data_IF_136236166531
#
_entry.id   IF_136236166531
#
_cell.length_a   1.000
_cell.length_b   1.000
_cell.length_c   1.000
_cell.angle_alpha   90.00
_cell.angle_beta   90.00
_cell.angle_gamma   90.00
#
_symmetry.space_group_name_H-M   'P 1'
#
loop_
_entity.id
_entity.type
_entity.pdbx_description
1 polymer ?
#
# COMPACT_ATOMS: atom_id res chain seq x y z
N UNK A 1 24.75 26.08 6.19
CA UNK A 1 25.63 24.83 5.80
C UNK A 1 24.67 24.47 4.84
N UNK A 2 25.24 23.51 4.01
CA UNK A 2 24.65 22.79 2.68
C UNK A 2 23.64 21.87 3.31
N UNK A 3 22.74 21.84 3.01
CA UNK A 3 21.62 20.69 2.91
C UNK A 3 22.24 19.20 2.93
N UNK A 4 22.26 18.26 3.20
CA UNK A 4 21.94 16.69 3.01
C UNK A 4 21.14 16.46 1.80
N UNK A 5 21.58 15.40 0.86
CA UNK A 5 20.46 15.86 -0.06
C UNK A 5 19.88 13.80 -0.02
N UNK A 6 18.53 13.72 0.24
CA UNK A 6 17.53 12.63 -0.20
C UNK A 6 17.34 12.19 -1.30
N UNK A 7 17.51 11.40 -1.76
CA UNK A 7 17.19 10.76 -3.38
C UNK A 7 16.27 9.39 -3.05
N UNK A 8 15.24 9.81 -3.29
CA UNK A 8 13.57 8.53 -3.29
C UNK A 8 14.33 7.79 -4.70
N UNK A 9 14.47 7.01 -4.71
CA UNK A 9 14.66 5.76 -5.72
C UNK A 9 13.51 5.18 -5.70
N UNK A 10 12.30 4.97 -6.41
CA UNK A 10 10.85 5.21 -6.61
C UNK A 10 10.48 3.91 -8.16
N UNK A 11 10.35 2.96 -7.84
CA UNK A 11 9.78 1.69 -8.67
C UNK A 11 8.63 1.94 -9.42
N UNK A 12 7.67 3.18 -9.33
CA UNK A 12 6.43 3.42 -9.74
C UNK A 12 6.48 5.03 -10.59
N UNK A 13 5.14 5.33 -10.73
CA UNK A 13 4.93 6.98 -10.82
C UNK A 13 4.80 7.31 -9.85
N UNK A 14 5.69 7.83 -9.84
CA UNK A 14 5.37 9.39 -8.43
C UNK A 14 4.51 9.90 -8.76
N UNK A 15 3.57 10.27 -7.77
CA UNK A 15 2.18 10.60 -8.18
C UNK A 15 1.97 12.10 -7.06
N UNK A 16 1.54 12.89 -7.28
CA UNK A 16 1.09 14.34 -5.92
C UNK A 16 0.24 13.91 -4.68
N UNK A 17 -0.02 12.83 -4.38
CA UNK A 17 -0.73 12.07 -3.41
C UNK A 17 0.72 11.29 -2.83
N UNK A 18 1.75 10.87 -3.43
CA UNK A 18 2.79 10.63 -2.87
C UNK A 18 3.94 11.73 -2.34
N UNK A 19 3.70 12.84 -2.91
CA UNK A 19 4.35 14.11 -1.91
C UNK A 19 3.79 14.09 -0.69
N UNK A 20 2.44 14.55 -0.56
CA UNK A 20 1.81 13.95 0.53
C UNK A 20 1.79 13.04 1.41
N UNK A 21 2.27 12.01 1.24
CA UNK A 21 2.34 10.95 1.67
C UNK A 21 3.66 10.45 2.78
N UNK A 22 4.46 11.29 1.94
CA UNK A 22 6.16 11.14 2.34
C UNK A 22 6.33 12.48 2.96
N UNK A 23 5.57 13.54 3.05
CA UNK A 23 5.35 15.21 3.59
C UNK A 23 6.59 15.64 2.83
N UNK A 24 7.13 15.64 1.45
CA UNK A 24 7.82 15.96 1.05
C UNK A 24 8.12 17.40 1.00
N UNK A 25 7.06 18.63 1.27
CA UNK A 25 7.22 19.74 1.35
C UNK A 25 7.96 20.22 2.91
N UNK A 26 7.74 19.32 3.85
CA UNK A 26 8.17 19.30 5.10
C UNK A 26 9.58 19.06 4.72
N UNK A 27 10.02 18.03 4.29
CA UNK A 27 11.59 17.35 4.12
C UNK A 27 12.39 18.61 3.12
N UNK A 28 11.69 19.40 2.33
CA UNK A 28 12.44 20.53 1.79
C UNK A 28 13.06 21.23 2.72
N UNK A 29 12.31 21.49 4.16
CA UNK A 29 12.65 22.51 4.61
C UNK A 29 14.29 22.20 5.50
N UNK A 30 14.80 20.58 5.51
CA UNK A 30 16.18 20.26 5.65
C UNK A 30 16.75 19.75 5.10
N UNK A 31 16.39 19.20 3.80
CA UNK A 31 16.89 18.23 3.09
C UNK A 31 17.09 18.97 1.53
N UNK A 32 17.95 18.76 0.34
CA UNK A 32 17.97 18.96 -0.52
C UNK A 32 16.93 17.62 -1.38
N UNK A 33 16.06 17.40 -2.08
CA UNK A 33 14.98 16.28 -2.64
C UNK A 33 15.09 16.32 -3.98
N UNK A 34 15.61 15.05 -4.47
CA UNK A 34 15.89 14.52 -5.48
C UNK A 34 15.06 13.09 -5.88
N UNK A 35 13.80 13.16 -6.87
CA UNK A 35 12.54 11.77 -7.10
C UNK A 35 13.58 11.06 -8.13
N UNK A 36 14.06 9.83 -8.47
CA UNK A 36 14.25 9.19 -9.51
C UNK A 36 13.23 7.69 -9.55
N UNK A 37 12.82 8.10 -10.73
CA UNK A 37 11.37 7.40 -11.67
C UNK A 37 11.92 6.34 -12.08
N UNK A 38 12.16 5.05 -11.78
CA UNK A 38 12.46 3.98 -12.31
C UNK A 38 11.41 2.93 -13.52
N UNK A 39 10.31 2.98 -13.31
CA UNK A 39 8.96 2.15 -13.46
C UNK A 39 9.17 2.17 -15.44
N UNK A 40 9.73 2.65 -15.86
CA UNK A 40 10.26 2.24 -17.31
C UNK A 40 11.18 1.20 -17.63
N UNK A 41 12.27 1.31 -16.68
CA UNK A 41 13.45 0.81 -16.87
C UNK A 41 12.81 -0.99 -16.04
N UNK A 42 12.28 -0.69 -15.17
CA UNK A 42 11.78 -1.88 -14.17
C UNK A 42 10.63 -2.93 -14.78
N UNK A 43 9.79 -1.82 -15.99
CA UNK A 43 8.74 -2.52 -15.91
C UNK A 43 8.45 -2.27 -17.41
N UNK A 44 9.00 -2.56 -18.49
CA UNK A 44 9.08 -1.87 -20.11
C UNK A 44 7.79 -2.43 -20.64
N UNK A 45 7.64 -3.22 -20.38
CA UNK A 45 5.64 -3.79 -20.93
C UNK A 45 4.78 -3.41 -20.55
N UNK A 46 4.96 -2.60 -18.89
CA UNK A 46 3.47 -2.08 -18.26
C UNK A 46 3.64 -0.95 -18.87
N UNK A 47 1.85 -0.85 -19.34
CA UNK A 47 1.12 0.26 -20.00
C UNK A 47 0.86 1.32 -19.09
N UNK A 48 1.50 2.69 -18.68
CA UNK A 48 1.74 3.54 -17.82
C UNK A 48 0.56 4.60 -18.20
N UNK A 49 -0.23 4.11 -19.49
CA UNK A 49 -1.09 5.58 -19.76
C UNK A 49 -2.52 5.44 -18.94
N UNK A 50 -2.74 4.50 -17.75
CA UNK A 50 -3.89 4.43 -16.57
C UNK A 50 -3.68 5.16 -15.28
N UNK A 51 -1.77 5.38 -15.18
CA UNK A 51 -1.47 6.18 -14.01
C UNK A 51 -1.23 7.64 -13.99
N UNK A 52 -2.06 8.19 -13.02
CA UNK A 52 -2.11 9.62 -12.79
C UNK A 52 -0.22 9.91 -12.85
N UNK A 53 0.24 10.82 -13.33
CA UNK A 53 2.02 11.30 -12.74
C UNK A 53 1.66 12.53 -12.01
N UNK A 54 2.98 12.70 -11.19
CA UNK A 54 3.37 14.26 -10.68
C UNK A 54 4.13 14.94 -12.44
N UNK A 55 3.78 16.42 -12.78
CA UNK A 55 4.77 16.54 -14.02
C UNK A 55 5.87 17.85 -13.22
N UNK A 56 5.93 17.55 -12.04
CA UNK A 56 7.26 18.34 -11.08
C UNK A 56 8.62 18.59 -11.72
N UNK A 57 9.09 19.15 -11.82
CA UNK A 57 10.41 19.35 -12.71
C UNK A 57 11.71 18.21 -11.57
N UNK A 58 11.13 18.30 -10.44
CA UNK A 58 11.97 17.50 -9.25
C UNK A 58 12.19 15.92 -9.98
N UNK A 59 11.32 15.69 -10.65
CA UNK A 59 11.01 14.03 -10.90
C UNK A 59 11.83 13.89 -12.32
N UNK A 60 12.68 12.98 -11.96
CA UNK A 60 13.80 12.40 -12.88
C UNK A 60 13.48 11.04 -13.32
N UNK A 61 13.16 10.72 -14.07
CA UNK A 61 12.08 9.62 -15.52
C UNK A 61 13.80 8.54 -15.98
N UNK A 62 13.26 7.27 -15.58
CA UNK A 62 14.72 6.10 -16.81
C UNK A 62 14.02 5.52 -17.25
N UNK A 63 14.32 5.47 -18.35
CA UNK A 63 13.95 4.32 -19.37
C UNK A 63 15.17 3.19 -19.71
N UNK A 64 16.50 3.47 -18.93
CA UNK A 64 17.43 2.67 -19.31
C UNK A 64 18.35 2.96 -17.77
N UNK A 65 18.73 1.93 -17.96
CA UNK A 65 20.02 1.63 -16.55
C UNK A 65 20.84 2.62 -16.98
N UNK A 66 21.58 2.93 -17.86
CA UNK A 66 22.70 3.88 -18.14
C UNK A 66 22.18 5.11 -17.84
N UNK A 67 21.31 5.76 -18.31
CA UNK A 67 20.76 7.01 -18.06
C UNK A 67 20.70 7.24 -16.58
N UNK A 68 20.08 6.11 -16.22
CA UNK A 68 19.88 6.51 -14.35
C UNK A 68 21.11 6.18 -13.94
N UNK A 69 22.12 5.35 -14.48
CA UNK A 69 23.57 5.79 -13.28
C UNK A 69 24.17 6.98 -14.09
N UNK A 70 24.27 7.08 -14.55
CA UNK A 70 24.90 8.52 -15.43
C UNK A 70 25.03 10.11 -14.70
N UNK A 71 23.08 10.14 -14.48
CA UNK A 71 22.39 11.33 -13.81
C UNK A 71 22.82 10.84 -12.23
N UNK A 72 22.95 9.95 -11.71
CA UNK A 72 23.37 9.52 -10.62
C UNK A 72 24.51 10.07 -10.10
N UNK A 73 25.91 8.95 -10.97
CA UNK A 73 26.53 9.41 -10.81
C UNK A 73 26.65 11.28 -10.68
N UNK A 74 26.10 11.85 -11.78
CA UNK A 74 26.80 13.03 -11.70
C UNK A 74 25.88 14.03 -10.77
N UNK A 75 25.40 13.59 -9.96
CA UNK A 75 24.58 13.97 -8.42
C UNK A 75 25.50 13.92 -7.37
N UNK A 76 25.82 12.79 -7.89
CA UNK A 76 26.57 12.64 -6.60
C UNK A 76 28.38 13.47 -6.68
N UNK A 77 29.06 13.66 -8.07
CA UNK A 77 29.96 14.52 -7.99
C UNK A 77 29.35 15.72 -6.97
N UNK A 78 28.24 16.65 -7.43
CA UNK A 78 27.90 17.26 -6.68
C UNK A 78 27.46 17.93 -5.64
N UNK A 79 27.07 17.10 -5.03
CA UNK A 79 26.88 16.47 -3.33
C UNK A 79 27.74 15.85 -2.29
N UNK A 80 28.44 15.07 -2.68
CA UNK A 80 29.96 14.74 -2.10
C UNK A 80 29.26 13.79 -1.33
N UNK A 81 29.92 13.30 -0.26
CA UNK A 81 29.13 12.37 0.66
C UNK A 81 28.29 12.58 1.59
N UNK A 82 27.31 13.34 1.42
CA UNK A 82 25.80 13.97 1.82
C UNK A 82 24.77 13.81 1.25
N UNK A 83 24.79 12.24 0.72
CA UNK A 83 23.51 12.02 0.22
C UNK A 83 22.94 10.65 0.55
N UNK A 84 22.17 10.59 1.34
CA UNK A 84 21.23 9.51 1.63
C UNK A 84 20.15 8.70 0.66
N UNK A 85 20.39 7.71 0.00
CA UNK A 85 18.90 7.05 -0.73
C UNK A 85 18.00 6.31 -0.10
N UNK A 86 16.56 6.89 0.10
CA UNK A 86 15.62 6.28 0.54
C UNK A 86 15.12 4.94 -0.85
N UNK A 87 15.27 3.85 -0.50
CA UNK A 87 15.70 2.82 -1.37
C UNK A 87 13.98 1.93 -1.36
N UNK A 88 13.32 2.29 -2.55
CA UNK A 88 11.65 1.51 -2.22
C UNK A 88 12.10 0.60 -3.34
N UNK A 89 13.18 0.14 -4.30
CA UNK A 89 13.37 -0.93 -5.03
C UNK A 89 13.25 -1.79 -4.25
N UNK A 90 12.53 -3.07 -4.51
CA UNK A 90 12.68 -4.53 -4.22
C UNK A 90 13.79 -5.02 -4.81
N UNK A 91 13.89 -6.52 -4.59
CA UNK A 91 14.91 -7.29 -5.02
C UNK A 91 14.38 -8.59 -5.58
N UNK A 92 13.81 -8.65 -6.74
CA UNK A 92 12.75 -9.71 -6.81
C UNK A 92 13.05 -10.36 -8.32
N UNK A 93 13.70 -9.26 -9.34
CA UNK A 93 14.25 -9.55 -10.59
C UNK A 93 15.91 -8.57 -10.86
N UNK A 94 16.22 -9.23 -11.75
CA UNK A 94 17.45 -8.85 -12.39
C UNK A 94 17.80 -7.21 -12.18
N UNK A 95 16.73 -6.92 -12.60
CA UNK A 95 16.97 -5.18 -13.05
C UNK A 95 16.92 -4.34 -11.94
N UNK A 96 15.90 -5.14 -10.65
CA UNK A 96 15.88 -4.08 -9.61
C UNK A 96 17.39 -4.56 -8.58
N UNK A 97 18.26 -5.89 -9.08
CA UNK A 97 19.17 -6.67 -8.44
C UNK A 97 20.39 -5.51 -8.76
N UNK A 98 20.45 -5.30 -10.30
CA UNK A 98 21.23 -4.60 -10.96
C UNK A 98 21.34 -3.19 -10.38
N UNK A 99 20.23 -2.35 -9.82
CA UNK A 99 19.55 -1.00 -9.37
C UNK A 99 20.96 -0.80 -8.00
N UNK A 100 20.26 -2.14 -7.13
CA UNK A 100 20.80 -1.95 -5.58
C UNK A 100 22.31 -2.62 -5.64
N UNK A 101 22.83 -3.34 -6.75
CA UNK A 101 24.43 -3.27 -6.43
C UNK A 101 25.03 -2.36 -6.88
N UNK A 102 24.53 -1.41 -7.55
CA UNK A 102 24.85 -0.26 -8.20
C UNK A 102 24.98 0.60 -6.96
N UNK A 103 24.16 0.45 -6.36
CA UNK A 103 24.33 1.50 -4.45
C UNK A 103 24.99 0.97 -4.13
N UNK A 104 24.95 -0.32 -4.07
CA UNK A 104 26.04 -1.00 -2.87
C UNK A 104 27.48 -0.64 -3.29
N UNK A 105 27.85 -0.65 -4.88
CA UNK A 105 28.92 -0.55 -5.53
C UNK A 105 29.70 0.85 -5.03
N UNK A 106 29.09 2.01 -4.54
CA UNK A 106 28.87 3.41 -4.24
C UNK A 106 29.33 3.64 -2.95
N UNK A 107 28.77 2.53 -2.15
CA UNK A 107 29.14 2.95 -0.74
C UNK A 107 28.16 3.86 -0.10
N UNK A 108 27.16 4.52 -0.78
CA UNK A 108 26.35 5.11 -0.60
C UNK A 108 25.16 4.59 1.04
N UNK A 109 24.73 5.25 1.98
CA UNK A 109 24.07 5.15 2.89
C UNK A 109 22.73 5.02 2.43
N UNK A 110 21.95 3.84 2.25
CA UNK A 110 20.94 3.32 1.91
C UNK A 110 19.24 3.47 3.44
N UNK A 111 18.91 3.52 2.98
CA UNK A 111 17.27 3.78 3.68
C UNK A 111 16.39 3.13 3.26
N UNK A 112 15.60 2.22 4.02
CA UNK A 112 14.84 1.12 3.17
C UNK A 112 13.50 1.28 4.49
N UNK A 113 12.45 1.25 4.36
CA UNK A 113 10.95 1.19 5.19
C UNK A 113 10.39 -0.18 4.63
N UNK A 114 10.18 -0.93 6.21
CA UNK A 114 9.43 -1.82 6.51
C UNK A 114 8.10 -1.29 7.31
N UNK A 115 6.88 -1.52 6.16
CA UNK A 115 5.73 -0.61 6.15
C UNK A 115 4.72 -1.89 6.03
N UNK A 116 4.73 -2.36 6.47
CA UNK A 116 3.33 -4.11 6.51
C UNK A 116 2.21 -3.29 6.40
N UNK A 117 2.04 -2.48 6.48
CA UNK A 117 0.22 -1.75 6.33
C UNK A 117 -0.58 -2.37 6.46
N UNK A 118 -0.87 -3.62 6.82
CA UNK A 118 -1.98 -4.69 6.28
C UNK A 118 -1.23 -6.16 7.35
N UNK A 119 -2.04 -6.88 7.89
CA UNK A 119 -2.07 -7.82 8.60
C UNK A 119 -1.09 -9.10 7.08
N UNK A 120 0.03 -9.89 7.86
CA UNK A 120 0.18 -10.82 6.88
C UNK A 120 -0.64 -12.20 6.87
N UNK A 121 -1.16 -12.53 5.90
CA UNK A 121 -2.07 -13.84 5.89
C UNK A 121 -1.38 -14.80 6.77
N UNK A 122 -2.38 -15.18 8.32
CA UNK A 122 -2.09 -16.11 8.95
C UNK A 122 -1.97 -17.62 8.58
N UNK A 123 -0.52 -17.68 8.57
CA UNK A 123 -0.18 -18.75 8.11
C UNK A 123 -1.47 -20.13 9.20
N UNK A 124 -1.52 -21.06 8.90
CA UNK A 124 -2.04 -22.16 9.92
C UNK A 124 -0.63 -22.63 9.84
N UNK A 125 -1.00 -23.19 10.93
CA UNK A 125 0.61 -24.19 12.09
C UNK A 125 1.15 -25.10 11.41
N UNK A 126 0.49 -25.23 10.12
CA UNK A 126 1.31 -26.42 9.53
C UNK A 126 1.78 -26.12 7.99
N UNK A 127 2.77 -26.63 7.99
CA UNK A 127 4.04 -26.63 6.80
C UNK A 127 3.12 -26.61 5.44
N UNK A 128 2.06 -27.65 5.62
CA UNK A 128 1.90 -28.17 4.24
C UNK A 128 0.54 -27.16 4.08
N UNK A 129 -0.38 -26.25 4.60
CA UNK A 129 -1.02 -25.58 4.75
C UNK A 129 -0.39 -24.04 3.88
N UNK A 130 0.81 -23.89 4.33
CA UNK A 130 1.69 -23.34 4.13
C UNK A 130 1.90 -22.75 2.87
N UNK A 131 2.60 -24.34 2.44
CA UNK A 131 2.70 -24.74 0.92
C UNK A 131 1.78 -25.09 -0.07
N UNK A 132 0.49 -25.34 0.41
CA UNK A 132 -0.77 -25.38 -0.33
C UNK A 132 -1.20 -23.52 -0.29
N UNK A 133 -1.30 -22.99 0.22
CA UNK A 133 -1.16 -21.35 0.18
C UNK A 133 -0.47 -20.79 -1.24
N UNK A 134 0.97 -21.44 -0.87
CA UNK A 134 1.80 -20.99 -2.04
C UNK A 134 1.55 -21.80 -3.13
N UNK A 135 1.39 -22.87 -2.88
CA UNK A 135 0.46 -23.73 -4.21
C UNK A 135 -0.59 -23.22 -4.94
N UNK A 136 -1.75 -23.01 -4.41
CA UNK A 136 -2.91 -22.48 -4.56
C UNK A 136 -2.81 -20.77 -5.19
N UNK A 137 -1.82 -19.78 -4.41
CA UNK A 137 -1.63 -18.35 -5.64
C UNK A 137 -0.75 -18.97 -6.97
N UNK A 138 0.50 -20.22 -6.40
CA UNK A 138 1.03 -20.19 -7.98
C UNK A 138 -0.23 -20.89 -9.11
N UNK A 139 -0.86 -21.73 -8.67
CA UNK A 139 -2.00 -22.26 -9.81
C UNK A 139 -2.85 -21.21 -10.60
N UNK A 140 -2.42 -20.13 -10.18
CA UNK A 140 -3.58 -19.02 -10.46
C UNK A 140 -2.24 -18.48 -11.74
N UNK A 141 -1.20 -18.46 -11.64
CA UNK A 141 0.03 -18.27 -12.79
C UNK A 141 0.26 -19.53 -13.95
N UNK A 142 -0.08 -19.25 -15.33
CA UNK A 142 0.22 -20.01 -15.81
C UNK A 142 1.56 -21.06 -15.74
N UNK A 143 1.64 -22.24 -14.99
CA UNK A 143 2.63 -23.22 -15.10
C UNK A 143 3.84 -23.12 -15.26
N UNK A 144 4.32 -22.81 -16.05
CA UNK A 144 5.95 -23.03 -16.92
C UNK A 144 6.35 -21.36 -16.74
N UNK A 145 5.58 -20.30 -16.64
CA UNK A 145 5.82 -18.84 -16.74
C UNK A 145 5.95 -18.87 -14.82
N UNK A 146 5.44 -19.33 -14.29
CA UNK A 146 5.70 -19.52 -13.16
C UNK A 146 6.73 -20.20 -12.41
N UNK A 147 7.23 -21.35 -13.02
CA UNK A 147 8.36 -21.73 -12.42
C UNK A 147 9.90 -20.50 -12.60
N UNK A 148 9.83 -20.53 -14.15
CA UNK A 148 10.33 -19.96 -14.27
C UNK A 148 10.73 -18.21 -13.62
N UNK A 149 9.83 -17.67 -13.07
CA UNK A 149 9.24 -16.25 -12.32
C UNK A 149 9.93 -16.90 -10.61
N UNK A 150 9.74 -17.91 -10.33
CA UNK A 150 9.75 -18.55 -9.16
C UNK A 150 11.44 -18.90 -9.44
N UNK A 151 12.05 -19.42 -9.87
CA UNK A 151 13.91 -19.84 -10.17
C UNK A 151 14.31 -18.30 -10.23
N UNK A 152 13.83 -17.76 -11.10
CA UNK A 152 14.37 -16.21 -11.21
C UNK A 152 14.61 -15.53 -9.58
N UNK A 153 13.35 -15.23 -9.22
CA UNK A 153 12.90 -14.80 -7.63
C UNK A 153 14.11 -15.53 -6.37
N UNK A 154 14.24 -16.66 -6.49
CA UNK A 154 15.15 -17.43 -5.80
C UNK A 154 16.33 -17.14 -6.41
N UNK A 155 16.85 -17.17 -7.31
CA UNK A 155 18.40 -16.69 -7.90
C UNK A 155 18.72 -15.67 -7.55
N UNK A 156 17.74 -14.36 -7.94
CA UNK A 156 17.94 -13.04 -7.07
C UNK A 156 18.23 -13.05 -5.54
N UNK A 157 17.57 -13.85 -4.80
CA UNK A 157 17.48 -13.78 -3.58
C UNK A 157 18.81 -14.26 -3.08
N UNK A 158 19.37 -15.31 -4.16
CA UNK A 158 20.71 -15.73 -3.36
C UNK A 158 21.37 -14.92 -3.53
N UNK A 159 21.50 -14.45 -4.68
CA UNK A 159 22.69 -13.22 -5.17
C UNK A 159 22.73 -12.30 -4.61
N UNK A 160 21.62 -12.07 -4.30
CA UNK A 160 21.10 -10.41 -3.34
C UNK A 160 22.04 -11.51 -1.48
N UNK A 161 21.60 -12.46 -1.02
CA UNK A 161 21.92 -12.58 0.08
C UNK A 161 23.67 -12.82 -0.63
N UNK A 162 24.06 -13.15 -1.19
CA UNK A 162 25.63 -13.44 -0.89
C UNK A 162 26.14 -12.16 -1.02
N UNK A 163 25.55 -11.08 -2.10
CA UNK A 163 26.31 -9.83 -1.92
C UNK A 163 26.37 -8.75 -0.84
N UNK A 164 25.31 -9.54 0.13
CA UNK A 164 24.92 -8.72 1.33
C UNK A 164 24.25 -8.05 1.00
N UNK A 165 23.21 -7.85 0.21
CA UNK A 165 22.59 -6.27 -0.63
C UNK A 165 21.45 -6.11 0.93
N UNK A 166 22.03 -5.14 1.74
CA UNK A 166 20.74 -4.53 2.88
C UNK A 166 21.06 -3.35 3.17
N UNK A 167 19.53 -2.66 3.46
CA UNK A 167 20.13 -1.10 3.79
C UNK A 167 20.90 -0.86 5.02
N UNK A 168 21.60 0.11 5.01
CA UNK A 168 22.14 0.53 6.25
C UNK A 168 21.21 0.90 6.95
N UNK A 169 20.00 1.61 6.74
CA UNK A 169 18.95 2.25 8.08
C UNK A 169 17.76 1.26 7.61
N UNK A 170 17.32 0.61 8.44
CA UNK A 170 15.78 0.33 8.27
C UNK A 170 14.61 1.20 9.36
N UNK A 171 13.94 1.85 8.34
CA UNK A 171 12.58 2.75 9.11
C UNK A 171 11.77 1.45 9.36
N UNK A 172 11.19 1.31 10.34
CA UNK A 172 10.37 -0.31 10.95
C UNK A 172 9.00 0.55 11.51
N UNK A 173 7.61 0.25 10.43
CA UNK A 173 6.44 0.42 11.03
C UNK A 173 5.77 -0.98 12.07
N UNK A 174 5.49 -0.31 13.07
CA UNK A 174 5.35 -1.70 13.51
C UNK A 174 5.99 -2.81 14.61
N UNK A 175 5.79 -3.43 14.85
CA UNK A 175 6.66 -4.65 15.53
C UNK A 175 6.85 -5.80 15.21
N UNK A 176 5.76 -6.30 14.22
CA UNK A 176 5.69 -7.78 13.50
C UNK A 176 6.83 -8.03 12.77
N UNK A 177 7.85 -7.56 12.20
CA UNK A 177 8.72 -7.19 11.49
C UNK A 177 9.94 -7.33 11.84
N UNK A 178 10.22 -6.45 13.11
CA UNK A 178 11.19 -6.44 13.62
C UNK A 178 12.55 -7.76 14.05
N UNK A 179 13.51 -7.48 13.36
CA UNK A 179 14.47 -8.05 12.90
C UNK A 179 15.49 -7.53 13.24
N UNK A 180 16.29 -7.87 14.91
CA UNK A 180 17.84 -7.50 14.58
C UNK A 180 18.23 -7.04 13.46
N UNK A 181 18.60 -5.66 13.19
CA UNK A 181 19.14 -4.73 12.30
C UNK A 181 19.44 -3.85 12.87
N UNK A 182 21.02 -3.82 12.82
CA UNK A 182 21.79 -3.04 13.77
C UNK A 182 21.82 -1.70 13.58
N UNK A 183 21.02 -0.89 12.71
CA UNK A 183 20.35 0.37 12.54
C UNK A 183 19.39 0.54 12.20
N UNK A 184 18.39 -0.02 12.92
CA UNK A 184 16.43 0.33 12.77
C UNK A 184 16.40 1.49 13.80
N UNK A 185 15.61 2.32 13.20
CA UNK A 185 15.66 3.29 13.47
C UNK A 185 13.42 3.12 13.51
N UNK A 186 12.65 3.37 15.02
CA UNK A 186 11.62 3.26 14.97
C UNK A 186 10.65 4.23 14.29
N UNK A 187 9.60 3.78 13.52
CA UNK A 187 8.94 4.78 12.91
C UNK A 187 7.45 4.31 12.87
N UNK A 188 6.35 5.23 12.04
CA UNK A 188 5.22 5.12 11.58
C UNK A 188 5.21 4.62 9.85
N UNK A 189 3.88 3.92 10.26
CA UNK A 189 3.52 3.65 8.60
C UNK A 189 3.49 4.80 8.17
N UNK A 190 3.01 5.09 6.54
CA UNK A 190 2.58 5.96 5.61
C UNK A 190 1.03 6.81 5.99
N UNK A 191 0.15 5.41 6.28
CA UNK A 191 -1.52 5.95 6.65
C UNK A 191 -1.16 6.79 7.85
N UNK A 192 -0.39 6.39 8.86
CA UNK A 192 -0.31 7.05 10.26
C UNK A 192 0.60 8.81 10.23
N UNK A 193 1.34 8.73 9.72
CA UNK A 193 1.93 10.01 9.16
C UNK A 193 0.73 10.92 8.74
N UNK A 194 0.35 10.09 7.86
CA UNK A 194 -1.16 10.94 7.04
C UNK A 194 -2.17 11.44 7.70
N UNK A 195 -2.43 10.21 8.70
CA UNK A 195 -3.43 10.56 9.86
C UNK A 195 -3.22 11.64 10.85
N UNK A 196 -2.06 11.35 11.37
CA UNK A 196 -1.42 12.75 12.39
C UNK A 196 -1.74 14.07 11.75
N UNK A 197 -1.57 14.19 10.52
CA UNK A 197 -1.91 15.67 9.89
C UNK A 197 -3.53 15.91 9.53
N UNK A 198 -4.07 15.40 9.72
CA UNK A 198 -6.01 15.19 9.59
C UNK A 198 -5.79 16.28 10.83
N UNK A 199 -7.14 17.23 11.08
CA UNK A 199 -7.55 17.98 11.71
C UNK A 199 -8.21 17.01 12.62
N UNK A 200 -7.75 16.95 14.13
CA UNK A 200 -8.20 16.02 15.14
C UNK A 200 -9.29 16.19 15.74
N UNK A 201 -10.40 17.52 15.40
CA UNK A 201 -11.54 17.56 15.52
C UNK A 201 -11.93 17.95 13.90
N UNK A 202 -12.69 16.70 13.36
CA UNK A 202 -13.32 16.93 12.16
C UNK A 202 -15.13 17.67 12.68
N UNK A 203 -15.36 18.70 12.17
CA UNK A 203 -16.40 19.60 12.56
C UNK A 203 -18.00 18.80 12.60
N UNK A 204 -18.23 17.86 12.08
CA UNK A 204 -19.49 17.06 12.71
C UNK A 204 -19.12 15.11 11.70
N UNK A 205 -20.01 14.05 12.88
CA UNK A 205 -19.59 13.24 12.36
C UNK A 205 -20.96 13.41 11.18
N UNK A 206 -20.78 13.00 10.08
CA UNK A 206 -21.34 13.05 8.96
C UNK A 206 -21.88 11.57 9.06
N UNK A 207 -23.43 11.31 8.69
CA UNK A 207 -24.19 10.23 8.74
C UNK A 207 -24.13 9.83 7.12
N UNK A 208 -22.92 9.07 6.81
CA UNK A 208 -22.17 8.03 6.01
C UNK A 208 -22.13 6.90 5.59
N UNK A 209 -21.77 6.25 4.75
CA UNK A 209 -21.08 5.32 5.09
C UNK A 209 -20.12 4.74 3.90
N UNK A 210 -19.14 4.69 4.08
CA UNK A 210 -17.63 4.91 2.80
C UNK A 210 -17.42 3.22 2.54
N UNK A 211 -17.29 3.38 0.97
CA UNK A 211 -16.66 2.19 0.62
C UNK A 211 -15.32 2.47 -0.02
N UNK A 212 -14.46 1.70 0.13
CA UNK A 212 -12.73 1.82 -0.04
C UNK A 212 -12.47 0.69 -1.56
N UNK A 213 -12.88 1.34 -2.84
CA UNK A 213 -12.76 0.67 -3.57
C UNK A 213 -11.19 0.50 -3.90
N UNK A 214 -10.77 -0.41 -4.41
CA UNK A 214 -9.55 -0.79 -4.62
C UNK A 214 -9.94 -1.33 -6.40
N UNK A 215 -10.56 -0.71 -7.28
CA UNK A 215 -10.98 -0.33 -8.40
C UNK A 215 -10.77 -2.17 -9.43
N UNK A 216 -10.67 -3.47 -8.48
CA UNK A 216 -10.94 -4.54 -8.90
C UNK A 216 -11.93 -5.08 -8.91
N UNK A 217 -12.74 -5.73 -9.96
CA UNK A 217 -11.91 -6.51 -10.96
C UNK A 217 -11.97 -5.37 -12.12
N UNK A 218 -12.59 -4.13 -12.46
CA UNK A 218 -12.89 -3.04 -13.73
C UNK A 218 -11.41 -2.89 -14.34
N UNK A 219 -10.25 -2.31 -12.63
CA UNK A 219 -8.96 -1.94 -13.25
C UNK A 219 -7.75 -3.33 -12.54
N UNK A 220 -6.89 -3.84 -14.21
CA UNK A 220 -6.27 -4.69 -13.72
C UNK A 220 -4.92 -4.41 -13.62
N UNK A 221 -4.92 -2.96 -13.07
CA UNK A 221 -3.71 -2.58 -12.72
C UNK A 221 -2.83 -3.67 -11.74
N UNK A 222 -2.94 -4.25 -10.50
CA UNK A 222 -2.10 -5.06 -9.79
C UNK A 222 -1.76 -6.69 -10.24
N UNK A 223 -3.55 -7.04 -10.75
CA UNK A 223 -3.07 -8.22 -11.79
C UNK A 223 -2.14 -8.48 -12.02
N UNK A 224 -2.41 -7.72 -13.61
CA UNK A 224 -1.08 -7.18 -14.37
C UNK A 224 0.03 -7.02 -13.66
N UNK A 225 0.52 -6.41 -12.71
CA UNK A 225 1.50 -6.22 -12.22
C UNK A 225 2.09 -7.60 -11.67
N UNK A 226 1.59 -8.21 -10.70
CA UNK A 226 1.68 -9.47 -9.84
C UNK A 226 1.13 -10.50 -11.19
N UNK A 227 1.03 -10.56 -12.29
CA UNK A 227 0.96 -11.44 -13.00
C UNK A 227 -0.27 -12.77 -12.72
N UNK A 228 -0.83 -12.02 -12.03
CA UNK A 228 -2.17 -13.18 -11.32
C UNK A 228 -3.44 -13.07 -11.87
N UNK A 229 -4.47 -14.06 -11.98
CA UNK A 229 -5.52 -14.04 -12.28
C UNK A 229 -6.46 -13.27 -11.55
N UNK A 230 -7.67 -12.34 -11.85
CA UNK A 230 -8.63 -11.48 -11.00
C UNK A 230 -9.66 -12.01 -9.92
N UNK A 231 -9.51 -12.05 -8.55
CA UNK A 231 -10.40 -12.81 -7.91
C UNK A 231 -11.74 -13.11 -8.03
N UNK A 232 -12.24 -11.78 -8.44
CA UNK A 232 -13.76 -11.99 -8.98
C UNK A 232 -14.14 -11.70 -10.95
N UNK A 233 -14.84 -11.29 -11.19
CA UNK A 233 -15.54 -10.55 -12.71
C UNK A 233 -16.54 -9.58 -12.47
N UNK A 234 -15.99 -8.72 -13.06
CA UNK A 234 -17.15 -8.04 -13.26
C UNK A 234 -18.65 -7.78 -13.33
N UNK A 235 -19.55 -9.15 -14.06
CA UNK A 235 -20.32 -9.04 -14.52
C UNK A 235 -21.02 -10.07 -13.00
N UNK A 236 -20.27 -10.22 -11.82
CA UNK A 236 -20.94 -10.85 -10.41
C UNK A 236 -20.71 -10.05 -9.68
N UNK A 237 -19.85 -9.48 -9.35
CA UNK A 237 -18.58 -8.46 -8.02
C UNK A 237 -20.36 -7.20 -8.14
N UNK A 238 -20.25 -6.10 -9.75
CA UNK A 238 -20.89 -5.16 -9.15
C UNK A 238 -22.23 -4.99 -8.74
N UNK A 239 -23.01 -5.86 -9.58
CA UNK A 239 -24.41 -6.44 -9.48
C UNK A 239 -25.13 -6.62 -7.92
N UNK A 240 -24.21 -7.65 -7.59
CA UNK A 240 -23.82 -7.87 -5.99
C UNK A 240 -24.03 -6.93 -5.10
N UNK A 241 -22.97 -6.05 -5.33
CA UNK A 241 -22.00 -4.95 -4.31
C UNK A 241 -23.36 -3.87 -4.66
N UNK A 242 -24.00 -3.73 -5.55
CA UNK A 242 -25.06 -2.61 -5.50
C UNK A 242 -26.07 -3.29 -4.97
N UNK A 243 -26.54 -4.13 -5.18
CA UNK A 243 -27.73 -5.21 -4.73
C UNK A 243 -27.16 -4.85 -2.39
N UNK A 244 -26.32 -4.99 -2.33
CA UNK A 244 -25.53 -5.00 -1.01
C UNK A 244 -25.22 -3.65 -0.27
N UNK A 245 -25.17 -2.66 -1.30
CA UNK A 245 -25.01 -1.25 -1.21
C UNK A 245 -26.59 -0.29 -0.95
N UNK A 246 -27.87 -0.95 -1.64
CA UNK A 246 -29.25 -0.89 -1.15
C UNK A 246 -29.95 -1.31 -0.14
N UNK A 247 -29.45 -2.47 0.71
CA UNK A 247 -29.56 -2.85 1.88
C UNK A 247 -29.27 -2.61 2.89
N UNK A 248 -28.04 -2.26 2.43
CA UNK A 248 -27.72 -1.39 3.90
C UNK A 248 -27.76 -0.17 3.73
N UNK A 249 -27.42 0.50 3.06
CA UNK A 249 -28.27 1.88 3.14
C UNK A 249 -29.89 2.30 3.55
N UNK A 250 -30.61 1.40 3.32
CA UNK A 250 -31.70 1.30 3.86
C UNK A 250 -31.78 0.53 5.56
N UNK A 251 -31.33 -0.09 5.68
CA UNK A 251 -30.78 -1.01 6.89
C UNK A 251 -30.38 0.40 8.06
N UNK A 252 -29.11 0.86 7.33
CA UNK A 252 -28.40 2.02 8.57
C UNK A 252 -29.18 4.01 8.51
N UNK A 253 -30.11 3.67 7.11
CA UNK A 253 -30.42 5.15 6.70
C UNK A 253 -29.53 6.16 6.32
N UNK A 254 -28.28 5.56 5.88
CA UNK A 254 -27.52 6.23 5.84
C UNK A 254 -27.09 6.18 4.37
N UNK A 255 -26.80 7.16 3.11
CA UNK A 255 -25.68 7.19 1.98
C UNK A 255 -24.15 6.12 1.73
N UNK A 256 -24.06 5.04 0.73
CA UNK A 256 -22.54 4.99 0.97
C UNK A 256 -21.97 5.73 -0.24
N UNK A 257 -20.92 6.19 -0.23
CA UNK A 257 -20.28 6.73 -0.50
C UNK A 257 -18.91 5.99 -1.44
N UNK A 258 -18.54 6.10 -2.44
CA UNK A 258 -17.59 5.51 -3.30
C UNK A 258 -16.30 5.95 -3.05
N UNK A 259 -15.14 5.67 -2.01
CA UNK A 259 -14.08 6.13 -2.27
C UNK A 259 -12.78 5.37 -3.38
N UNK A 260 -12.57 5.87 -4.37
CA UNK A 260 -11.84 5.62 -5.41
C UNK A 260 -10.31 5.54 -4.95
N UNK A 261 -10.16 4.17 -5.29
CA UNK A 261 -8.48 3.96 -5.20
C UNK A 261 -7.57 5.34 -6.16
N UNK A 262 -7.17 5.87 -6.12
CA UNK A 262 -6.18 6.91 -6.46
C UNK A 262 -5.49 6.42 -7.46
N UNK A 263 -5.09 5.57 -7.91
CA UNK A 263 -4.31 4.83 -9.06
C UNK A 263 -5.53 4.97 -10.39
N UNK A 264 -6.70 5.42 -9.74
CA UNK A 264 -7.56 4.58 -11.26
C UNK A 264 -8.87 5.71 -11.75
N UNK A 265 -9.01 6.18 -12.41
CA UNK A 265 -9.99 7.15 -13.35
C UNK A 265 -10.98 6.54 -14.20
N UNK A 266 -12.21 6.89 -13.15
CA UNK A 266 -13.85 6.51 -13.82
C UNK A 266 -13.97 7.56 -14.53
N UNK A 267 -14.54 6.70 -15.86
CA UNK A 267 -15.52 7.68 -16.79
C UNK A 267 -17.16 7.71 -15.86
N UNK A 268 -17.70 8.88 -16.57
CA UNK A 268 -18.90 9.09 -15.65
C UNK A 268 -20.05 7.77 -16.20
N UNK A 269 -19.35 7.09 -17.02
CA UNK A 269 -20.59 5.70 -17.73
C UNK A 269 -20.10 4.75 -17.17
N UNK A 270 -18.46 4.61 -16.49
CA UNK A 270 -18.04 3.46 -15.90
C UNK A 270 -18.27 3.51 -14.49
N UNK A 271 -18.71 4.60 -13.78
CA UNK A 271 -19.17 5.13 -12.28
C UNK A 271 -20.71 4.25 -12.45
N UNK A 272 -21.51 4.70 -13.36
CA UNK A 272 -22.79 4.72 -13.46
C UNK A 272 -22.76 2.96 -13.63
N UNK A 273 -22.35 1.93 -14.48
CA UNK A 273 -22.15 0.72 -14.50
C UNK A 273 -21.66 -0.36 -13.23
N UNK A 274 -20.55 0.82 -12.23
CA UNK A 274 -20.11 -0.16 -11.57
C UNK A 274 -20.92 0.43 -10.29
N UNK A 275 -21.16 1.73 -9.99
CA UNK A 275 -21.66 2.15 -8.53
C UNK A 275 -23.08 2.67 -8.37
N UNK A 276 -23.12 2.45 -9.67
CA UNK A 276 -25.11 3.28 -10.01
C UNK A 276 -24.78 5.20 -9.58
N UNK A 277 -25.96 5.66 -8.85
CA UNK A 277 -26.40 6.90 -9.09
C UNK A 277 -24.97 7.17 -7.69
N UNK A 278 -24.38 6.54 -7.19
CA UNK A 278 -23.56 6.57 -5.81
C UNK A 278 -22.42 7.26 -5.95
N UNK A 279 -22.30 7.95 -5.48
CA UNK A 279 -21.16 9.76 -5.20
C UNK A 279 -19.65 8.75 -5.29
N UNK A 280 -19.31 8.94 -6.51
CA UNK A 280 -17.45 8.65 -6.61
C UNK A 280 -16.50 9.76 -5.72
N UNK A 281 -15.68 9.21 -5.07
CA UNK A 281 -14.89 11.02 -4.67
C UNK A 281 -13.31 10.61 -4.84
N UNK A 282 -12.57 11.05 -5.23
CA UNK A 282 -11.32 10.84 -5.24
C UNK A 282 -10.49 11.77 -4.48
N UNK A 283 -9.19 11.32 -3.79
CA UNK A 283 -7.89 11.97 -3.79
C UNK A 283 -8.63 12.45 -2.27
N UNK A 284 -9.56 11.77 -1.27
CA UNK A 284 -10.19 12.52 -0.12
C UNK A 284 -10.23 11.52 0.98
N UNK A 285 -10.01 10.29 0.62
CA UNK A 285 -9.52 9.10 1.44
C UNK A 285 -9.76 9.27 3.03
N UNK A 286 -8.44 9.59 3.15
CA UNK A 286 -8.30 9.99 5.17
C UNK A 286 -9.38 10.69 5.65
N UNK A 287 -9.84 12.34 4.86
CA UNK A 287 -10.41 12.77 5.42
C UNK A 287 -12.08 12.22 5.30
N UNK A 288 -12.70 11.63 4.24
CA UNK A 288 -13.95 11.28 4.39
C UNK A 288 -14.45 9.66 5.22
N UNK A 289 -12.76 9.13 5.74
CA UNK A 289 -12.87 7.96 6.12
C UNK A 289 -13.25 8.14 7.78
N UNK A 290 -12.77 9.59 8.69
CA UNK A 290 -12.18 10.23 9.51
C UNK A 290 -14.11 10.36 9.61
N UNK A 291 -14.88 11.42 9.02
CA UNK A 291 -15.87 11.64 9.07
C UNK A 291 -17.47 10.71 8.59
N UNK A 292 -17.10 9.68 8.33
CA UNK A 292 -17.84 8.25 8.00
C UNK A 292 -18.59 7.61 9.55
N UNK A 293 -19.50 7.34 9.18
CA UNK A 293 -19.81 6.32 10.86
C UNK A 293 -19.85 4.70 10.40
N UNK A 294 -19.31 4.32 8.88
CA UNK A 294 -18.77 2.84 9.06
C UNK A 294 -18.03 2.64 7.49
N UNK A 295 -17.30 1.66 7.79
CA UNK A 295 -16.43 2.03 6.14
C UNK A 295 -16.46 -0.05 5.84
N UNK A 296 -16.88 0.12 4.62
CA UNK A 296 -16.67 -0.97 4.10
C UNK A 296 -15.50 -1.02 3.17
N UNK A 297 -14.62 -1.92 3.62
CA UNK A 297 -13.77 -2.40 2.21
C UNK A 297 -13.83 -4.02 1.98
N UNK A 298 -12.84 -4.38 1.17
CA UNK A 298 -11.95 -5.50 0.59
C UNK A 298 -10.69 -5.74 1.23
N UNK A 299 -9.91 -5.83 0.58
CA UNK A 299 -8.30 -5.40 0.36
C UNK A 299 -7.70 -4.42 0.62
N UNK A 300 -8.07 -3.56 0.78
CA UNK A 300 -7.54 -2.05 0.81
C UNK A 300 -6.60 -1.85 2.21
N UNK A 301 -5.50 -1.12 2.20
CA UNK A 301 -4.49 -0.64 2.98
C UNK A 301 -5.39 0.67 4.04
N UNK A 302 -5.92 1.30 2.97
CA UNK A 302 -7.14 2.40 3.97
C UNK A 302 -8.21 2.06 5.08
N UNK A 303 -8.20 0.69 5.25
CA UNK A 303 -8.62 0.52 6.62
C UNK A 303 -7.74 1.34 7.82
N UNK A 304 -6.27 1.26 7.63
CA UNK A 304 -5.79 1.75 8.99
C UNK A 304 -6.44 3.00 9.05
N UNK A 305 -6.44 3.72 8.55
CA UNK A 305 -7.58 5.30 8.62
C UNK A 305 -8.57 4.97 9.66
N UNK A 306 -9.06 3.94 9.12
CA UNK A 306 -10.69 3.42 10.13
C UNK A 306 -10.36 3.07 11.08
N UNK A 307 -8.81 2.39 11.28
CA UNK A 307 -8.60 2.04 12.82
C UNK A 307 -8.09 2.77 13.50
N UNK A 308 -7.54 4.14 13.29
CA UNK A 308 -6.58 5.03 13.57
C UNK A 308 -7.79 6.17 13.99
N UNK A 309 -9.07 6.25 13.31
CA UNK A 309 -10.40 7.09 13.42
C UNK A 309 -11.24 6.49 14.53
N UNK A 310 -10.83 4.91 15.06
CA UNK A 310 -11.46 3.92 15.96
C UNK A 310 -13.16 3.86 15.27
N UNK A 311 -13.34 3.48 13.93
CA UNK A 311 -14.67 3.30 13.45
C UNK A 311 -15.07 1.38 12.87
N UNK A 312 -16.18 1.95 13.45
CA UNK A 312 -16.55 0.22 12.45
C UNK A 312 -16.43 0.21 11.30
N UNK A 313 -15.46 -1.58 11.05
CA UNK A 313 -15.33 -1.72 10.15
C UNK A 313 -15.89 -2.99 9.17
N UNK A 314 -16.58 -2.81 8.14
CA UNK A 314 -16.93 -4.22 7.61
C UNK A 314 -15.82 -4.87 6.69
N UNK A 315 -15.38 -6.13 6.31
CA UNK A 315 -14.97 -6.53 5.15
C UNK A 315 -16.13 -7.16 4.29
N UNK A 316 -15.74 -7.10 3.12
CA UNK A 316 -16.96 -7.74 2.01
C UNK A 316 -15.59 -8.83 0.90
N UNK A 317 -16.69 -9.53 0.78
CA UNK A 317 -16.48 -11.03 -0.23
C UNK A 317 -17.43 -11.82 -1.07
N UNK A 318 -17.28 -12.24 -2.29
CA UNK A 318 -18.16 -12.94 -3.16
C UNK A 318 -18.15 -14.15 -3.04
N UNK A 319 -18.48 -15.11 -3.54
CA UNK A 319 -18.33 -16.29 -4.07
C UNK A 319 -17.41 -16.84 -4.74
N UNK A 320 -17.16 -16.06 -5.50
CA UNK A 320 -15.85 -15.85 -6.17
C UNK A 320 -14.71 -15.72 -5.65
N UNK A 321 -14.64 -14.99 -4.69
CA UNK A 321 -13.46 -14.40 -3.85
C UNK A 321 -13.39 -15.63 -2.48
N UNK A 322 -14.52 -16.66 -2.18
CA UNK A 322 -14.30 -17.68 -1.41
C UNK A 322 -13.57 -18.65 -2.00
N UNK A 323 -13.90 -18.79 -3.42
CA UNK A 323 -12.63 -19.61 -4.08
C UNK A 323 -11.36 -19.70 -4.27
N UNK A 324 -10.67 -18.36 -4.22
CA UNK A 324 -9.65 -17.71 -3.83
C UNK A 324 -9.21 -17.71 -2.67
N UNK A 325 -8.27 -18.95 -2.63
CA UNK A 325 -7.77 -19.51 -1.31
C UNK A 325 -7.06 -18.37 -0.92
N UNK A 326 -5.78 -17.85 -1.67
CA UNK A 326 -5.62 -16.72 -1.46
C UNK A 326 -6.07 -15.22 -0.95
N UNK A 327 -6.62 -14.75 -1.56
CA UNK A 327 -7.65 -14.07 -1.04
C UNK A 327 -8.71 -14.00 -0.33
N UNK A 328 -9.36 -15.30 -0.27
CA UNK A 328 -10.20 -15.75 0.78
C UNK A 328 -9.37 -15.91 2.36
N UNK A 329 -8.58 -16.04 2.77
CA UNK A 329 -7.57 -16.14 3.55
C UNK A 329 -6.81 -14.54 4.37
N UNK A 330 -6.77 -13.95 3.07
CA UNK A 330 -6.27 -12.97 3.54
C UNK A 330 -7.29 -11.87 4.09
N UNK A 331 -8.87 -11.81 3.30
CA UNK A 331 -9.65 -11.48 3.86
C UNK A 331 -9.91 -11.87 5.40
N UNK A 332 -10.02 -13.34 5.74
CA UNK A 332 -10.42 -13.79 6.99
C UNK A 332 -9.21 -13.47 7.84
N UNK A 333 -7.61 -13.23 7.82
CA UNK A 333 -6.85 -12.51 8.27
C UNK A 333 -7.13 -11.39 8.66
N UNK A 334 -7.62 -10.11 7.70
CA UNK A 334 -7.81 -9.20 8.25
C UNK A 334 -8.50 -8.91 9.09
N UNK A 335 -10.01 -9.73 9.05
CA UNK A 335 -11.32 -9.91 9.91
C UNK A 335 -10.47 -10.15 11.16
N UNK A 336 -10.34 -10.81 11.19
CA UNK A 336 -9.83 -11.16 12.88
C UNK A 336 -8.54 -10.35 13.28
N UNK A 337 -7.71 -10.04 12.39
CA UNK A 337 -6.99 -8.90 13.08
C UNK A 337 -7.42 -7.79 13.74
N UNK A 338 -8.35 -7.29 12.86
CA UNK A 338 -9.12 -6.19 13.12
C UNK A 338 -10.62 -6.47 14.25
N UNK A 339 -10.73 -7.67 14.41
CA UNK A 339 -11.94 -8.45 14.91
C UNK A 339 -13.47 -7.49 14.43
N UNK A 340 -13.52 -7.33 13.28
CA UNK A 340 -14.61 -6.75 12.49
C UNK A 340 -14.98 -7.74 11.72
N UNK A 341 -16.39 -7.93 11.33
CA UNK A 341 -17.57 -8.70 10.69
C UNK A 341 -17.12 -8.90 9.36
N UNK A 342 -17.19 -9.63 8.51
CA UNK A 342 -16.87 -10.21 6.88
C UNK A 342 -18.39 -10.36 6.44
N UNK A 343 -18.97 -9.97 5.25
CA UNK A 343 -19.76 -10.59 4.71
C UNK A 343 -19.99 -11.06 3.27
N UNK A 344 -20.41 -11.98 3.59
CA UNK A 344 -20.40 -12.43 1.48
C UNK A 344 -21.69 -11.62 0.95
N UNK A 345 -21.34 -11.01 0.04
CA UNK A 345 -22.35 -10.31 -0.70
C UNK A 345 -23.34 -10.98 -1.40
N UNK A 346 -23.03 -11.33 -1.47
CA UNK A 346 -23.65 -13.25 -2.85
C UNK A 346 -24.63 -14.17 -1.97
N UNK A 347 -24.59 -13.41 -0.38
CA UNK A 347 -25.71 -14.26 0.44
C UNK A 347 -27.08 -13.71 0.64
N UNK A 348 -27.78 -14.25 1.37
CA UNK A 348 -29.18 -12.86 1.45
C UNK A 348 -28.75 -12.31 2.94
N UNK A 349 -28.94 -11.26 2.29
CA UNK A 349 -28.99 -10.26 3.79
C UNK A 349 -29.92 -10.07 5.05
N UNK A 350 -29.24 -11.11 6.31
CA UNK A 350 -30.30 -10.96 6.80
C UNK A 350 -29.10 -10.81 8.66
N UNK A 351 -29.18 -9.10 8.50
CA UNK A 351 -28.03 -8.50 9.78
C UNK A 351 -28.94 -7.54 10.69
N UNK A 352 -28.87 -7.59 11.39
CA UNK A 352 -29.19 -6.07 12.20
C UNK A 352 -28.29 -4.89 12.21
N UNK A 353 -28.20 -3.73 12.70
CA UNK A 353 -27.60 -2.26 12.53
C UNK A 353 -26.75 -2.74 13.47
N UNK A 354 -26.91 -3.76 15.23
CA UNK A 354 -25.24 -3.73 15.83
C UNK A 354 -24.50 -4.63 15.31
N UNK A 355 -24.69 -5.63 14.17
CA UNK A 355 -23.48 -6.17 13.47
C UNK A 355 -22.43 -5.01 12.86
N UNK A 356 -23.05 -3.96 12.73
CA UNK A 356 -22.31 -2.92 11.65
C UNK A 356 -21.51 -1.87 12.22
N UNK A 357 -21.50 -1.94 14.02
CA UNK A 357 -21.78 -1.01 14.48
C UNK A 357 -20.53 -0.84 15.60
N UNK A 358 -20.10 -2.73 15.81
CA UNK A 358 -19.18 -2.93 17.03
C UNK A 358 -17.50 -2.86 16.49
N UNK A 359 -17.10 -2.12 17.47
CA UNK A 359 -15.39 -2.17 16.92
C UNK A 359 -14.71 -2.72 18.43
N UNK A 360 -13.91 -3.59 18.14
CA UNK A 360 -13.33 -4.31 19.21
C UNK A 360 -11.85 -3.18 19.18
N UNK A 361 -11.95 -2.61 20.43
CA UNK A 361 -10.98 -1.15 20.70
C UNK A 361 -9.52 -1.93 20.91
N UNK A 362 -9.27 -2.94 21.39
CA UNK A 362 -7.88 -3.72 22.10
C UNK A 362 -7.31 -4.84 20.77
N UNK A 363 -8.07 -4.59 20.31
CA UNK A 363 -7.68 -5.10 18.67
C UNK A 363 -7.12 -3.86 17.85
N UNK A 364 -7.82 -3.01 17.79
CA UNK A 364 -7.25 -1.80 17.00
C UNK A 364 -6.12 -1.28 17.21
N UNK A 365 -6.02 -0.89 18.97
CA UNK A 365 -4.59 -0.36 19.29
C UNK A 365 -3.79 -1.76 18.96
N UNK A 366 -3.80 -2.92 19.33
CA UNK A 366 -2.70 -4.00 19.40
C UNK A 366 -2.72 -3.93 17.31
N UNK A 367 -3.39 -3.74 16.38
CA UNK A 367 -3.09 -3.26 15.48
C UNK A 367 -2.12 -2.25 14.99
N UNK A 368 -2.54 -1.13 15.74
CA UNK A 368 -1.69 0.03 15.37
C UNK A 368 -0.13 0.03 16.19
N UNK A 369 0.08 -1.00 17.23
CA UNK A 369 1.32 -1.20 18.02
C UNK A 369 2.10 -2.83 16.55
N UNK A 370 1.36 -3.27 15.92
CA UNK A 370 1.96 -4.28 15.20
C UNK A 370 2.12 -4.08 13.92
N UNK A 371 1.25 -2.87 13.44
CA UNK A 371 1.00 -2.76 11.72
C UNK A 371 1.69 -1.30 11.41
N UNK A 372 0.81 0.01 12.84
CA UNK A 372 1.21 1.29 11.93
C UNK A 372 2.24 2.16 12.65
N UNK A 373 2.52 1.55 13.51
CA UNK A 373 3.51 2.61 14.34
C UNK A 373 4.15 1.62 15.24
N UNK A 374 5.87 1.50 15.52
CA UNK A 374 6.84 1.23 16.17
C UNK A 374 6.63 2.51 17.27
N UNK A 375 6.25 3.23 17.30
CA UNK A 375 6.45 4.68 18.63
C UNK A 375 5.62 5.07 19.39
N UNK A 376 5.90 5.11 20.39
CA UNK A 376 4.86 6.07 21.23
C UNK A 376 4.56 7.62 21.32
N UNK A 377 5.18 8.08 20.83
CA UNK A 377 5.54 9.80 20.28
C UNK A 377 4.83 9.53 19.12
N UNK A 378 3.84 10.86 18.60
CA UNK A 378 3.34 11.32 17.49
C UNK A 378 4.29 11.77 16.37
N UNK A 379 5.04 11.79 16.51
CA UNK A 379 6.22 12.57 15.78
C UNK A 379 6.34 11.96 13.96
N UNK A 380 6.07 12.93 13.17
CA UNK A 380 5.85 12.49 12.09
C UNK A 380 7.03 12.36 11.08
N UNK A 381 7.12 11.18 9.41
CA UNK A 381 8.09 10.97 9.12
C UNK A 381 9.34 12.58 8.93
N UNK A 382 8.59 13.42 8.76
CA UNK A 382 9.32 14.38 8.64
C UNK A 382 10.81 15.07 9.85
N UNK A 383 9.99 14.88 11.16
CA UNK A 383 10.81 15.12 12.41
C UNK A 383 11.30 13.79 12.78
N UNK A 384 11.34 12.47 12.41
CA UNK A 384 12.45 11.56 12.40
C UNK A 384 13.31 11.55 11.24
N UNK A 385 13.34 12.10 10.86
CA UNK A 385 14.34 12.59 9.30
C UNK A 385 15.15 13.31 9.91
N UNK A 386 14.50 14.49 10.37
CA UNK A 386 15.02 15.35 10.72
C UNK A 386 16.22 15.11 11.93
N UNK A 387 15.75 14.20 13.25
CA UNK A 387 16.38 13.65 14.09
C UNK A 387 17.74 13.09 13.73
N UNK A 388 17.64 11.91 13.03
CA UNK A 388 18.53 11.06 12.39
C UNK A 388 19.59 11.60 11.77
N UNK A 389 19.08 12.12 10.02
CA UNK A 389 20.25 12.67 9.48
C UNK A 389 20.18 13.83 9.07
N UNK A 390 19.68 14.75 9.98
CA UNK A 390 20.20 15.84 9.57
C UNK A 390 21.34 16.78 10.62
N UNK A 391 21.90 16.17 11.20
CA UNK A 391 22.78 16.66 11.91
C UNK A 391 24.36 16.40 10.90
#
# INVERSE_FOLDING_TARGET
>A
MKKNTLIFLYPYRFRTFDRKRFEIPCLKESFDIEIFELIEYLHPKFCISYMTQDKSEDIKRFDSFTNFKDSFEELLKETGDRVYVLNFIPVTNFRELKVNNFLRSKSLRTIAFNNPGVPPIIASSSVFENISLKLGFMKNRGTIKLFVNLFIEFTVRLISSLNKVKPDFLISAGSIYTKDIKNEILGNSFDYNTFLELEKNPKSQKKYIVFLDTGSPYFNTDTLLRQTKKPHSIEKWYPALRKFFDQIEELLDMPVLILAHPKHKYTDKDKQKTFGDRKVIHGKTPEMIQSSSLVLATNSTAVSFAVLAKLPICILRSNEICRDKYMNSYLDSSSINLGCPIVNIDNQFHFSKSFFTKVDHKLYDLYVKKFLSSRDDEKTLCQIFREEFNN
#
